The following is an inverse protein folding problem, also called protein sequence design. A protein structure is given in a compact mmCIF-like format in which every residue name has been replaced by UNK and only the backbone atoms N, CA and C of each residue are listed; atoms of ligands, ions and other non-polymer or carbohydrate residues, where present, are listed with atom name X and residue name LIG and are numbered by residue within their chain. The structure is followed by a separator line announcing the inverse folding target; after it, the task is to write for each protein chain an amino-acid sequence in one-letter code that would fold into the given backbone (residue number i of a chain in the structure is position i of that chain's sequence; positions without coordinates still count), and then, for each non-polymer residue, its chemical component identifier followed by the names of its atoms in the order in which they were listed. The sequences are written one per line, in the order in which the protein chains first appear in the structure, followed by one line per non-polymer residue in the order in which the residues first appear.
data_IF_733637470927
#
_entry.id   IF_733637470927
#
_cell.length_a   1.000
_cell.length_b   1.000
_cell.length_c   1.000
_cell.angle_alpha   90.00
_cell.angle_beta   90.00
_cell.angle_gamma   90.00
#
_symmetry.space_group_name_H-M   'P 1'
#
loop_
_entity.id
_entity.type
_entity.pdbx_description
1 polymer ?
#
# COMPACT_ATOMS: atom_id res chain seq x y z
N UNK A 1 -2.42 7.99 22.37
CA UNK A 1 -1.39 7.36 20.80
C UNK A 1 -1.33 7.86 19.93
N UNK A 2 0.08 8.45 20.17
CA UNK A 2 0.83 9.09 18.65
C UNK A 2 0.81 8.53 17.23
N UNK A 3 0.66 8.98 16.56
CA UNK A 3 0.51 8.25 15.00
C UNK A 3 1.13 8.69 13.97
N UNK A 4 1.67 8.73 12.66
CA UNK A 4 2.48 9.35 12.01
C UNK A 4 1.51 8.37 10.86
N UNK A 5 1.91 9.38 9.16
CA UNK A 5 1.69 8.80 8.60
C UNK A 5 2.72 9.07 7.35
N UNK A 6 2.94 7.97 6.03
CA UNK A 6 4.01 8.52 5.17
C UNK A 6 2.97 7.60 4.01
N UNK A 7 3.31 8.94 2.87
CA UNK A 7 2.69 8.65 1.43
C UNK A 7 3.92 8.06 0.62
N UNK A 8 3.49 7.16 -0.27
CA UNK A 8 4.52 6.72 -1.06
C UNK A 8 3.47 6.68 -2.40
N UNK A 9 4.53 6.31 -3.97
CA UNK A 9 3.76 6.25 -5.39
C UNK A 9 4.06 5.77 -5.81
N UNK A 10 3.10 4.72 -6.82
CA UNK A 10 4.11 3.95 -7.84
C UNK A 10 2.80 4.33 -8.96
N UNK A 11 3.26 3.40 -10.23
CA UNK A 11 2.17 3.45 -11.25
C UNK A 11 2.36 2.14 -11.97
N UNK A 12 1.35 1.74 -11.92
CA UNK A 12 0.79 -0.08 -12.79
C UNK A 12 0.18 0.08 -13.35
N UNK A 13 -0.10 -1.16 -13.97
CA UNK A 13 -1.32 -1.56 -14.81
C UNK A 13 -2.46 -3.20 -14.00
N UNK A 14 -3.00 -2.95 -14.12
CA UNK A 14 -3.86 -4.10 -13.69
C UNK A 14 -4.74 -4.57 -14.85
N UNK A 15 -5.75 -5.83 -14.40
CA UNK A 15 -6.94 -6.30 -14.60
C UNK A 15 -8.01 -6.96 -13.49
N UNK A 16 -9.28 -7.14 -13.39
CA UNK A 16 -10.19 -8.16 -12.52
C UNK A 16 -10.71 -9.11 -13.79
N UNK A 17 -9.68 -9.92 -13.62
CA UNK A 17 -10.59 -11.15 -14.79
C UNK A 17 -11.41 -11.64 -14.53
N UNK A 18 -11.89 -12.19 -12.89
CA UNK A 18 -12.82 -12.44 -12.42
C UNK A 18 -14.39 -11.81 -12.88
N UNK A 19 -14.20 -10.54 -12.91
CA UNK A 19 -15.54 -9.51 -12.91
C UNK A 19 -16.02 -9.74 -14.38
N UNK A 20 -17.64 -10.07 -14.93
CA UNK A 20 -17.64 -10.22 -15.76
C UNK A 20 -16.88 -9.10 -17.38
N UNK A 21 -17.32 -9.90 -18.22
CA UNK A 21 -16.48 -8.91 -19.46
C UNK A 21 -16.87 -8.10 -19.80
N UNK A 22 -18.05 -7.62 -19.57
CA UNK A 22 -19.00 -5.71 -19.80
C UNK A 22 -18.11 -5.00 -19.26
N UNK A 23 -18.02 -5.75 -17.67
CA UNK A 23 -17.57 -5.01 -16.21
C UNK A 23 -16.06 -3.88 -16.74
N UNK A 24 -16.22 -2.63 -16.83
CA UNK A 24 -14.74 -2.07 -16.68
C UNK A 24 -13.85 -2.54 -16.44
N UNK A 25 -13.44 -2.84 -15.16
CA UNK A 25 -12.11 -3.19 -14.57
C UNK A 25 -11.60 -4.83 -15.05
N UNK A 26 -12.65 -5.35 -16.05
CA UNK A 26 -12.12 -6.90 -16.61
C UNK A 26 -10.83 -6.47 -17.41
N UNK A 27 -11.08 -5.16 -18.26
CA UNK A 27 -10.20 -4.60 -19.40
C UNK A 27 -9.01 -4.05 -18.39
N UNK A 28 -7.84 -4.67 -19.27
CA UNK A 28 -6.36 -4.06 -19.13
C UNK A 28 -6.48 -2.95 -18.76
N UNK A 29 -5.96 -2.19 -17.88
CA UNK A 29 -6.32 -0.42 -17.84
C UNK A 29 -4.67 -0.33 -16.50
N UNK A 30 -4.74 0.70 -16.21
CA UNK A 30 -3.42 1.08 -14.73
C UNK A 30 -4.05 2.58 -14.50
N UNK A 31 -3.29 2.56 -13.09
CA UNK A 31 -3.57 3.52 -12.01
C UNK A 31 -2.28 4.46 -11.80
N UNK A 32 -2.42 5.30 -10.96
CA UNK A 32 -1.10 6.39 -10.30
C UNK A 32 -1.50 5.73 -8.57
N UNK A 33 -1.00 5.18 -8.31
CA UNK A 33 -1.20 4.20 -6.77
C UNK A 33 -1.04 5.39 -6.03
N UNK A 34 -1.80 5.71 -4.93
CA UNK A 34 -0.91 6.42 -3.33
C UNK A 34 -1.02 5.00 -2.39
N UNK A 35 -0.03 4.68 -1.25
CA UNK A 35 0.19 4.12 -0.33
C UNK A 35 0.63 4.90 0.84
N UNK A 36 -0.40 4.74 1.70
CA UNK A 36 -0.23 5.54 2.99
C UNK A 36 -0.16 4.44 4.02
N UNK A 37 0.85 4.22 4.58
CA UNK A 37 1.06 3.71 5.69
C UNK A 37 1.31 4.68 7.09
N UNK A 38 0.25 4.31 7.98
CA UNK A 38 0.26 4.29 9.39
C UNK A 38 0.88 3.68 10.68
N UNK A 39 2.03 4.42 11.36
CA UNK A 39 2.33 3.63 11.87
C UNK A 39 1.68 4.42 13.62
N UNK A 40 1.83 3.89 14.95
CA UNK A 40 1.26 4.01 16.11
C UNK A 40 1.77 3.56 17.39
N UNK A 41 1.94 4.39 18.74
CA UNK A 41 2.65 4.41 19.60
C UNK A 41 2.22 4.67 20.64
N UNK A 42 2.54 4.08 21.91
CA UNK A 42 1.82 4.62 23.05
C UNK A 42 2.84 6.09 23.80
N UNK A 43 4.19 5.69 23.43
CA UNK A 43 5.12 6.74 23.66
C UNK A 43 6.27 6.94 22.34
N UNK A 44 6.84 8.10 22.63
CA UNK A 44 7.97 8.35 21.92
C UNK A 44 8.94 7.94 22.02
N UNK A 45 10.37 7.53 20.92
CA UNK A 45 11.29 7.45 21.05
C UNK A 45 12.04 8.36 21.62
N UNK A 46 13.62 8.51 21.94
CA UNK A 46 14.32 9.19 22.91
C UNK A 46 14.68 10.82 21.98
N UNK A 47 14.44 10.62 20.63
CA UNK A 47 14.16 11.92 19.91
C UNK A 47 12.83 12.58 19.86
N UNK A 48 11.71 11.88 19.93
CA UNK A 48 10.45 12.44 19.93
C UNK A 48 9.42 11.67 18.84
N UNK A 49 9.90 10.78 18.45
CA UNK A 49 9.15 10.31 17.54
C UNK A 49 8.03 9.26 17.55
N UNK A 50 7.61 8.67 16.36
CA UNK A 50 6.71 7.50 16.66
C UNK A 50 7.99 6.22 16.01
N UNK A 51 8.73 6.96 14.93
CA UNK A 51 9.89 6.61 13.98
C UNK A 51 9.84 7.82 13.02
N UNK A 52 11.55 7.79 13.11
CA UNK A 52 12.01 8.50 11.49
C UNK A 52 11.24 7.71 10.65
N UNK A 53 11.38 9.07 9.58
CA UNK A 53 10.50 9.07 7.99
C UNK A 53 11.47 8.03 7.01
N UNK A 54 13.04 8.41 7.52
CA UNK A 54 14.03 8.04 7.02
C UNK A 54 13.99 5.99 6.68
N UNK A 55 13.63 5.56 8.02
CA UNK A 55 13.59 4.57 8.36
C UNK A 55 12.24 4.31 7.43
N UNK A 56 11.35 4.10 6.24
CA UNK A 56 10.56 3.59 6.05
C UNK A 56 10.77 3.95 4.56
N UNK A 57 12.15 4.14 4.18
CA UNK A 57 12.59 3.74 2.72
C UNK A 57 12.60 2.34 2.26
N UNK A 58 12.98 1.38 3.31
CA UNK A 58 12.86 -0.15 2.12
C UNK A 58 11.50 -0.13 1.97
N UNK A 59 10.42 0.53 2.12
CA UNK A 59 9.36 0.52 1.42
C UNK A 59 9.43 0.97 0.27
N UNK A 60 9.86 2.24 0.09
CA UNK A 60 9.61 2.88 -1.09
C UNK A 60 10.61 2.03 -2.13
N UNK A 61 11.39 1.12 -1.55
CA UNK A 61 12.90 0.59 -2.46
C UNK A 61 11.91 -0.50 -2.95
N UNK A 62 11.13 -1.48 -1.87
CA UNK A 62 10.17 -2.84 -1.83
C UNK A 62 9.11 -2.02 -3.55
N UNK A 63 7.95 -0.91 -3.56
CA UNK A 63 7.61 -0.40 -3.89
C UNK A 63 8.06 -0.03 -5.53
N UNK A 64 9.33 0.50 -5.68
CA UNK A 64 9.65 0.97 -7.00
C UNK A 64 10.45 -0.59 -7.87
N UNK A 65 11.01 -1.61 -6.91
CA UNK A 65 12.13 -2.91 -7.54
C UNK A 65 10.30 -3.64 -7.73
N UNK A 66 8.99 -4.10 -7.48
CA UNK A 66 8.45 -4.93 -7.47
C UNK A 66 6.96 -4.41 -8.09
N UNK A 67 6.82 -3.37 -7.77
CA UNK A 67 5.26 -2.97 -8.15
C UNK A 67 5.29 -1.46 -8.52
N UNK A 68 6.40 -0.54 -8.98
CA UNK A 68 6.21 0.59 -10.30
C UNK A 68 6.78 0.05 -11.24
N UNK A 69 6.08 0.42 -12.47
CA UNK A 69 6.23 0.15 -13.74
C UNK A 69 5.72 -0.92 -14.24
N UNK A 70 4.70 -2.16 -12.75
CA UNK A 70 5.11 -3.84 -13.29
C UNK A 70 3.51 -4.01 -13.65
N UNK A 71 2.89 -5.06 -14.10
CA UNK A 71 1.34 -5.47 -14.73
C UNK A 71 1.12 -6.19 -12.78
N UNK A 72 0.17 -5.94 -12.09
CA UNK A 72 0.03 -6.20 -10.91
C UNK A 72 -0.51 -7.59 -10.71
N UNK A 73 -0.87 -8.36 -11.71
CA UNK A 73 -1.72 -9.43 -11.98
C UNK A 73 -0.40 -10.41 -11.96
N UNK A 74 1.05 -9.92 -12.28
CA UNK A 74 1.88 -11.05 -12.14
C UNK A 74 2.98 -11.03 -11.14
N UNK A 75 2.92 -9.81 -10.28
CA UNK A 75 3.47 -9.75 -8.93
C UNK A 75 2.73 -9.82 -7.82
N UNK A 76 1.65 -9.95 -7.91
CA UNK A 76 0.40 -10.41 -6.61
C UNK A 76 -0.03 -11.78 -6.81
N UNK A 77 -0.28 -12.36 -6.04
CA UNK A 77 -0.03 -13.62 -5.74
C UNK A 77 -2.50 -13.51 -5.61
N UNK A 78 -2.76 -12.52 -5.18
CA UNK A 78 -4.53 -12.53 -4.91
C UNK A 78 -4.95 -11.31 -5.96
N UNK A 79 -6.26 -11.08 -6.08
CA UNK A 79 -6.71 -10.07 -6.93
C UNK A 79 -6.43 -8.86 -6.67
N UNK A 80 -5.84 -7.57 -8.01
CA UNK A 80 -4.84 -6.91 -7.64
C UNK A 80 -5.89 -5.29 -7.54
N UNK A 81 -6.72 -5.95 -6.37
CA UNK A 81 -8.10 -5.18 -5.52
C UNK A 81 -7.20 -3.82 -4.15
N UNK A 82 -7.73 -2.70 -3.96
CA UNK A 82 -7.21 -1.92 -3.41
C UNK A 82 -7.24 -2.47 -2.25
N UNK A 83 -8.06 -3.31 -1.98
CA UNK A 83 -8.24 -4.15 -0.34
C UNK A 83 -7.08 -4.96 -0.49
N UNK A 84 -6.93 -5.56 -1.64
CA UNK A 84 -5.54 -6.71 -0.93
C UNK A 84 -4.47 -6.28 -1.03
N UNK A 85 -4.24 -4.89 -2.05
CA UNK A 85 -3.31 -4.15 -2.00
C UNK A 85 -2.95 -4.00 -0.38
N UNK A 86 -3.93 -3.17 0.00
CA UNK A 86 -3.31 -2.26 1.89
C UNK A 86 -3.27 -3.70 2.71
N UNK A 87 -3.81 -4.64 1.98
CA UNK A 87 -3.47 -5.95 3.10
C UNK A 87 -2.18 -6.38 3.23
N UNK A 88 -1.79 -6.71 1.70
CA UNK A 88 -0.30 -7.04 1.28
C UNK A 88 0.40 -6.10 2.13
N UNK A 89 0.48 -4.57 1.95
CA UNK A 89 1.65 -3.52 2.41
C UNK A 89 1.20 -3.59 3.45
N UNK A 90 0.52 -3.87 4.15
CA UNK A 90 -0.04 -3.86 6.12
C UNK A 90 0.72 -4.96 6.14
N UNK A 91 0.78 -6.05 5.94
CA UNK A 91 1.51 -7.93 6.40
C UNK A 91 3.39 -7.38 5.65
N UNK A 92 3.35 -6.44 5.04
CA UNK A 92 5.25 -6.41 4.76
C UNK A 92 5.53 -5.51 5.64
N UNK A 93 4.84 -4.83 5.34
CA UNK A 93 5.42 -3.19 6.80
C UNK A 93 5.42 -4.16 8.13
N UNK A 94 4.36 -4.57 9.03
CA UNK A 94 4.14 -5.25 10.59
C UNK A 94 5.40 -6.22 10.21
N UNK A 95 5.91 -6.82 9.77
CA UNK A 95 7.19 -7.79 9.80
C UNK A 95 8.04 -6.97 9.93
N UNK A 96 8.08 -5.90 9.71
CA UNK A 96 9.61 -4.73 9.50
C UNK A 96 9.06 -3.89 10.89
N UNK A 97 8.00 -3.54 11.35
CA UNK A 97 7.59 -2.27 12.15
C UNK A 97 6.36 -3.33 12.67
N UNK A 98 6.98 -3.66 14.17
CA UNK A 98 5.66 -3.86 14.96
C UNK A 98 4.34 -2.82 15.12
N UNK A 99 5.14 -1.69 14.81
CA UNK A 99 4.03 -0.39 15.26
C UNK A 99 2.81 0.17 14.28
N UNK A 100 3.07 -0.92 12.92
CA UNK A 100 2.59 -0.50 11.72
C UNK A 100 0.61 -0.79 11.94
N UNK A 101 -0.35 0.27 12.01
CA UNK A 101 -1.17 0.33 12.64
C UNK A 101 -2.40 0.30 11.10
N UNK A 102 -2.27 0.65 10.69
CA UNK A 102 -2.97 0.86 9.23
C UNK A 102 -2.04 1.00 7.72
N UNK A 103 -2.67 0.14 6.97
CA UNK A 103 -2.07 0.37 5.46
C UNK A 103 -3.80 1.24 4.51
N UNK A 104 -3.35 2.19 3.96
CA UNK A 104 -4.68 2.82 2.94
C UNK A 104 -3.99 2.68 1.71
N UNK A 105 -5.12 2.38 0.68
CA UNK A 105 -4.33 2.35 -0.83
C UNK A 105 -5.24 2.71 -1.33
N UNK A 106 -4.73 3.80 -2.73
CA UNK A 106 -5.94 4.27 -3.66
C UNK A 106 -5.16 4.36 -4.96
N UNK A 107 -6.79 4.30 -6.15
CA UNK A 107 -6.44 3.53 -7.63
C UNK A 107 -6.16 4.92 -7.30
N UNK A 108 -7.08 5.85 -7.32
CA UNK A 108 -8.21 7.77 -8.05
C UNK A 108 -8.25 8.23 -6.69
N UNK A 109 -7.65 9.57 -6.71
CA UNK A 109 -7.80 10.54 -5.80
C UNK A 109 -9.44 10.81 -5.12
N UNK A 110 -10.37 9.77 -5.75
CA UNK A 110 -11.60 9.64 -5.00
C UNK A 110 -12.08 8.77 -4.09
N UNK A 111 -10.94 7.49 -4.28
CA UNK A 111 -11.14 6.25 -3.72
C UNK A 111 -10.19 6.02 -2.93
N UNK A 112 -10.22 5.00 -1.87
CA UNK A 112 -9.10 4.57 -0.66
C UNK A 112 -9.92 3.40 -0.63
N UNK A 113 -8.80 2.27 0.13
CA UNK A 113 -9.24 1.13 1.05
C UNK A 113 -8.18 1.51 2.07
N UNK A 114 -8.75 0.61 3.04
CA UNK A 114 -8.10 0.41 4.48
C UNK A 114 -7.99 -0.80 4.83
N UNK A 115 -6.76 -1.08 5.21
CA UNK A 115 -6.36 -2.72 6.27
C UNK A 115 -6.02 -2.12 7.36
N UNK A 116 -7.00 -2.49 8.88
CA UNK A 116 -6.44 -2.06 10.22
C UNK A 116 -7.01 -3.06 10.54
N UNK A 117 -6.12 -4.17 11.10
CA UNK A 117 -6.83 -5.32 12.23
C UNK A 117 -7.32 -4.89 13.40
#
# INVERSE_FOLDING_TARGET
MFRITKEFHFSASHRLEHLPEDHQCHRLHGHNYIVVVELAAKELNADGFVRDYHELKPLKTHIDDDFDHRHLNDVMDAHPTAENMAKYFFDWCKQRWPETAAVKVSETPKTWAEYRP
#
